data_IF_078953809268
#
_entry.id   IF_078953809268
#
_cell.length_a   1.000
_cell.length_b   1.000
_cell.length_c   1.000
_cell.angle_alpha   90.00
_cell.angle_beta   90.00
_cell.angle_gamma   90.00
#
_symmetry.space_group_name_H-M   'P 1'
#
loop_
_entity.id
_entity.type
_entity.pdbx_description
1 polymer ?
#
# COMPACT_ATOMS: atom_id res chain seq x y z
N UNK A 1 5.71 14.59 6.44
CA UNK A 1 5.40 16.06 6.91
C UNK A 1 4.26 15.87 8.04
N UNK A 2 3.12 16.50 7.09
CA UNK A 2 2.09 16.76 8.01
C UNK A 2 0.96 15.25 8.71
N UNK A 3 0.69 14.53 7.73
CA UNK A 3 0.43 13.31 8.83
C UNK A 3 1.12 12.71 10.15
N UNK A 4 2.58 12.72 9.79
CA UNK A 4 3.63 12.22 10.41
C UNK A 4 3.38 13.15 12.08
N UNK A 5 3.49 15.00 11.99
CA UNK A 5 3.28 15.65 12.42
C UNK A 5 2.37 15.38 13.50
N UNK A 6 1.28 14.85 13.13
CA UNK A 6 -0.05 14.76 13.74
C UNK A 6 -0.29 13.89 14.35
N UNK A 7 0.45 12.81 13.84
CA UNK A 7 0.73 11.06 14.63
C UNK A 7 1.34 11.23 15.56
N UNK A 8 2.40 11.76 15.68
CA UNK A 8 3.44 12.52 16.50
C UNK A 8 2.73 13.36 17.88
N UNK A 9 2.02 14.07 17.54
CA UNK A 9 1.36 15.43 18.37
C UNK A 9 0.15 14.42 19.06
N UNK A 10 -0.88 13.29 18.49
CA UNK A 10 -1.24 12.55 18.82
C UNK A 10 -0.72 11.64 19.70
N UNK A 11 0.32 10.96 19.80
CA UNK A 11 1.03 10.32 20.37
C UNK A 11 1.07 8.52 19.92
N UNK A 12 0.19 8.78 18.81
CA UNK A 12 0.27 6.84 18.11
C UNK A 12 1.67 6.89 17.87
N UNK A 13 1.81 5.66 17.82
CA UNK A 13 2.87 4.63 18.01
C UNK A 13 3.18 3.52 17.86
N UNK A 14 3.94 2.51 17.22
CA UNK A 14 4.25 1.26 16.56
C UNK A 14 3.00 0.85 15.76
N UNK A 15 2.51 0.16 15.95
CA UNK A 15 1.30 -0.75 15.51
C UNK A 15 0.22 0.23 14.86
N UNK A 16 -0.06 1.26 15.64
CA UNK A 16 -0.89 2.16 15.03
C UNK A 16 -0.22 3.40 14.63
N UNK A 17 0.59 3.50 14.04
CA UNK A 17 1.74 4.57 13.41
C UNK A 17 1.16 4.16 11.93
N UNK A 18 0.81 2.85 10.95
CA UNK A 18 0.63 2.93 9.60
C UNK A 18 -0.95 3.22 9.83
N UNK A 19 -1.93 2.76 10.39
CA UNK A 19 -3.53 2.71 10.11
C UNK A 19 -3.85 4.34 9.79
N UNK A 20 -3.12 5.18 11.53
CA UNK A 20 -3.11 6.26 11.16
C UNK A 20 -2.61 7.25 9.86
N UNK A 21 -1.41 7.25 9.52
CA UNK A 21 -1.08 7.58 8.47
C UNK A 21 -1.69 7.71 7.18
N UNK A 22 -2.59 6.45 6.97
CA UNK A 22 -2.80 5.74 5.94
C UNK A 22 -4.51 6.86 6.07
N UNK A 23 -5.22 6.90 6.77
CA UNK A 23 -6.60 7.75 6.80
C UNK A 23 -6.13 8.96 6.98
N UNK A 24 -5.23 9.43 7.47
CA UNK A 24 -5.06 10.65 7.38
C UNK A 24 -4.06 11.77 5.81
N UNK A 25 -3.44 10.68 5.21
CA UNK A 25 -2.88 10.88 4.34
C UNK A 25 -4.23 10.61 3.07
N UNK A 26 -5.09 10.10 3.43
CA UNK A 26 -6.88 9.72 2.45
C UNK A 26 -7.69 10.82 2.77
N UNK A 27 -7.47 11.39 3.78
CA UNK A 27 -8.42 12.52 4.61
C UNK A 27 -7.51 14.03 3.67
N UNK A 28 -6.41 14.14 4.12
CA UNK A 28 -5.53 15.31 3.22
C UNK A 28 -5.45 15.36 1.66
N UNK A 29 -5.69 14.53 0.96
CA UNK A 29 -5.79 13.78 -0.48
C UNK A 29 -7.53 14.07 -1.09
N UNK A 30 -8.24 14.13 0.01
CA UNK A 30 -9.48 14.09 -0.18
C UNK A 30 -10.03 12.60 -1.50
N UNK A 31 -9.51 11.62 -0.81
CA UNK A 31 -9.38 10.50 -1.36
C UNK A 31 -8.43 10.02 -2.22
N UNK A 32 -7.55 11.16 -2.93
CA UNK A 32 -6.75 11.07 -4.01
C UNK A 32 -5.67 9.39 -3.62
N UNK A 33 -5.40 9.72 -2.46
CA UNK A 33 -4.22 7.95 -2.05
C UNK A 33 -4.71 7.39 -1.73
N UNK A 34 -6.39 7.35 -1.62
CA UNK A 34 -6.78 5.96 -1.66
C UNK A 34 -6.81 5.12 -2.82
N UNK A 35 -7.82 6.07 -3.74
CA UNK A 35 -7.75 5.72 -5.37
C UNK A 35 -6.39 5.37 -5.99
N UNK A 36 -5.17 5.95 -5.45
CA UNK A 36 -3.43 5.63 -6.10
C UNK A 36 -3.32 4.41 -5.52
N UNK A 37 -3.64 3.89 -4.59
CA UNK A 37 -3.19 2.81 -3.40
C UNK A 37 -4.16 1.53 -4.28
N UNK A 38 -5.58 2.15 -4.62
CA UNK A 38 -6.09 1.02 -5.41
C UNK A 38 -5.65 0.48 -6.69
N UNK A 39 -4.82 1.59 -7.87
CA UNK A 39 -4.44 1.50 -8.85
C UNK A 39 -3.13 0.53 -8.70
N UNK A 40 -2.48 1.19 -7.37
CA UNK A 40 -0.98 0.38 -7.27
C UNK A 40 -1.49 -1.33 -7.22
N UNK A 41 -2.37 -1.32 -6.06
CA UNK A 41 -2.70 -3.34 -5.53
C UNK A 41 -2.90 -3.40 -7.27
N UNK A 42 -3.99 -3.33 -8.21
CA UNK A 42 -4.21 -3.61 -9.38
C UNK A 42 -2.84 -4.12 -10.03
N UNK A 43 -2.36 -3.09 -10.08
CA UNK A 43 -1.29 -2.57 -10.97
C UNK A 43 0.15 -4.23 -10.63
N UNK A 44 0.14 -4.58 -8.93
CA UNK A 44 0.94 -5.19 -8.47
C UNK A 44 0.23 -6.87 -8.35
N UNK A 45 -0.94 -6.95 -8.49
CA UNK A 45 -1.57 -8.15 -8.77
C UNK A 45 -1.30 -8.93 -9.88
N UNK A 46 -1.40 -8.02 -10.89
CA UNK A 46 -1.18 -7.71 -12.83
C UNK A 46 0.34 -8.49 -13.01
N UNK A 47 1.01 -7.90 -12.40
CA UNK A 47 2.55 -7.87 -12.61
C UNK A 47 3.13 -9.52 -11.47
N UNK A 48 2.49 -9.62 -10.60
CA UNK A 48 2.69 -10.97 -9.85
C UNK A 48 2.10 -11.96 -10.63
N UNK A 49 0.83 -12.13 -11.39
CA UNK A 49 0.63 -13.14 -11.78
C UNK A 49 1.20 -13.32 -13.22
N UNK A 50 1.82 -12.16 -13.85
CA UNK A 50 2.64 -12.76 -15.43
C UNK A 50 4.34 -13.35 -14.58
N UNK A 51 4.77 -12.95 -13.38
CA UNK A 51 5.87 -13.22 -12.67
C UNK A 51 5.52 -15.08 -12.65
N UNK A 52 3.91 -14.96 -11.57
CA UNK A 52 3.88 -16.22 -11.41
C UNK A 52 3.82 -17.37 -12.77
N UNK A 53 3.16 -17.01 -13.95
CA UNK A 53 2.97 -17.81 -14.95
C UNK A 53 4.50 -17.77 -15.85
N UNK A 54 5.41 -16.95 -15.67
CA UNK A 54 6.58 -17.08 -15.98
C UNK A 54 8.06 -18.08 -15.18
N UNK A 55 7.32 -18.12 -14.02
CA UNK A 55 7.90 -18.97 -13.19
C UNK A 55 7.33 -20.52 -12.87
N UNK A 56 6.51 -20.49 -13.77
CA UNK A 56 5.77 -22.45 -14.13
C UNK A 56 6.20 -22.74 -15.36
N UNK A 57 6.24 -21.73 -16.05
CA UNK A 57 6.87 -22.27 -17.73
C UNK A 57 8.77 -22.49 -17.43
N UNK A 58 9.26 -21.73 -16.36
CA UNK A 58 10.52 -21.91 -16.72
C UNK A 58 11.05 -23.22 -15.60
N UNK A 59 10.68 -23.71 -14.24
CA UNK A 59 10.17 -24.44 -13.47
C UNK A 59 9.98 -25.44 -14.25
N UNK A 60 10.97 -27.12 -14.48
CA UNK A 60 10.04 -28.34 -14.69
C UNK A 60 9.19 -28.68 -13.80
N UNK A 61 8.09 -29.44 -14.43
CA UNK A 61 6.80 -30.61 -13.44
C UNK A 61 7.98 -31.17 -12.46
N UNK A 62 7.69 -30.94 -11.13
CA UNK A 62 8.90 -32.12 -10.06
C UNK A 62 8.13 -33.34 -9.82
#
# INVERSE_FOLDING_TARGET
>A
ERAEDEAQAAGIVGAGTTPFLLRRLSELSAGGTLRANLALLQNNARVAAAVAVALANVMPEA
#
